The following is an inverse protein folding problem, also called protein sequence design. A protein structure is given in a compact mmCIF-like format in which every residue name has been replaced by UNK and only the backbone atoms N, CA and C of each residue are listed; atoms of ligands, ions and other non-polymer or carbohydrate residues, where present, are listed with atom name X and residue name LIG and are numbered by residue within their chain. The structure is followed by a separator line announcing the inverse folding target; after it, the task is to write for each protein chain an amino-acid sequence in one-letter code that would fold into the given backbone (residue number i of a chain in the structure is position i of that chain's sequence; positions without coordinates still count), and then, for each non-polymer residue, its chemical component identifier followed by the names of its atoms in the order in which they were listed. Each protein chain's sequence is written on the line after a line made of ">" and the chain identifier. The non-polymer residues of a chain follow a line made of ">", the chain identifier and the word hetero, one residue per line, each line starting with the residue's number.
data_IF_166147243317
#
_entry.id   IF_166147243317
#
_cell.length_a   1.000
_cell.length_b   1.000
_cell.length_c   1.000
_cell.angle_alpha   90.00
_cell.angle_beta   90.00
_cell.angle_gamma   90.00
#
_symmetry.space_group_name_H-M   'P 1'
#
loop_
_entity.id
_entity.type
_entity.pdbx_description
1 polymer ?
#
# COMPACT_ATOMS: atom_id res chain seq x y z
N UNK A 1 25.60 27.72 -68.23
CA UNK A 1 25.44 26.91 -67.93
C UNK A 1 25.29 27.68 -66.17
N UNK A 2 24.00 27.50 -66.12
CA UNK A 2 23.61 27.73 -64.49
C UNK A 2 23.40 26.42 -63.21
N UNK A 3 23.88 26.63 -62.07
CA UNK A 3 23.95 25.79 -61.50
C UNK A 3 22.87 25.62 -60.55
N UNK A 4 21.59 25.09 -60.73
CA UNK A 4 20.62 24.84 -60.17
C UNK A 4 21.54 24.28 -58.23
N UNK A 5 21.21 24.84 -57.55
CA UNK A 5 21.16 24.46 -55.55
C UNK A 5 19.91 24.00 -55.25
N UNK A 6 19.99 22.83 -54.80
CA UNK A 6 18.48 22.07 -54.30
C UNK A 6 19.10 22.21 -53.15
N UNK A 7 18.56 23.07 -52.24
CA UNK A 7 17.94 23.14 -51.16
C UNK A 7 16.89 22.07 -50.40
N UNK A 8 17.86 20.81 -49.61
CA UNK A 8 17.31 19.66 -49.29
C UNK A 8 16.35 20.72 -47.64
N UNK A 9 15.26 20.69 -47.46
CA UNK A 9 14.72 21.39 -45.99
C UNK A 9 14.45 19.85 -45.10
N UNK A 10 15.46 19.90 -44.54
CA UNK A 10 15.18 18.74 -43.28
C UNK A 10 14.15 19.33 -42.27
N UNK A 11 12.79 18.41 -42.58
CA UNK A 11 11.66 18.55 -42.19
C UNK A 11 11.81 17.58 -40.96
N UNK A 12 12.33 18.31 -40.33
CA UNK A 12 12.13 17.13 -38.60
C UNK A 12 11.05 16.79 -37.94
N UNK A 13 10.69 16.23 -38.24
CA UNK A 13 8.94 14.99 -37.19
C UNK A 13 9.17 15.18 -35.81
N UNK A 14 9.25 15.92 -35.31
CA UNK A 14 8.92 15.64 -33.95
C UNK A 14 7.84 14.65 -33.38
N UNK A 15 8.00 13.14 -33.30
CA UNK A 15 7.02 12.49 -32.97
C UNK A 15 6.90 12.89 -31.28
N UNK A 16 6.38 13.90 -30.87
CA UNK A 16 5.27 13.99 -29.81
C UNK A 16 4.88 12.43 -28.97
N UNK A 17 6.15 11.80 -27.93
CA UNK A 17 4.96 10.68 -27.60
C UNK A 17 4.34 11.59 -26.39
N UNK A 18 3.32 11.76 -26.55
CA UNK A 18 2.49 11.83 -25.17
C UNK A 18 2.71 10.39 -24.43
N UNK A 19 3.06 10.19 -23.26
CA UNK A 19 3.31 9.42 -22.61
C UNK A 19 1.96 9.75 -21.55
N UNK A 20 0.70 9.15 -21.88
CA UNK A 20 -0.51 9.18 -21.27
C UNK A 20 -0.12 9.07 -19.27
N UNK A 21 -0.31 10.06 -18.68
CA UNK A 21 0.29 9.78 -17.38
C UNK A 21 -0.92 9.23 -17.02
N UNK A 22 -0.95 7.89 -16.50
CA UNK A 22 -2.39 7.10 -16.03
C UNK A 22 -2.31 7.78 -14.09
N UNK A 23 -3.71 7.85 -13.99
CA UNK A 23 -3.74 7.95 -12.47
C UNK A 23 -3.24 6.87 -11.73
N UNK A 24 -2.65 7.58 -10.81
CA UNK A 24 -1.99 6.55 -9.35
C UNK A 24 -2.66 6.66 -8.42
N UNK A 25 -3.74 6.18 -7.73
CA UNK A 25 -4.01 6.51 -6.46
C UNK A 25 -3.74 5.68 -5.23
N UNK A 26 -3.53 5.98 -4.40
CA UNK A 26 -2.76 5.30 -3.10
C UNK A 26 -4.41 5.13 -2.23
N UNK A 27 -4.32 3.64 -1.54
CA UNK A 27 -5.46 3.29 -0.99
C UNK A 27 -4.74 1.88 -0.75
N UNK A 28 -5.47 1.14 0.02
CA UNK A 28 -5.55 -0.14 0.50
C UNK A 28 -7.20 -0.72 -0.07
N UNK A 29 -6.71 -2.60 -0.28
CA UNK A 29 -7.63 -2.95 -0.94
C UNK A 29 -7.91 -4.44 0.55
N UNK A 30 -9.15 -4.47 0.93
CA UNK A 30 -9.37 -5.89 1.74
C UNK A 30 -9.77 -6.75 1.47
N UNK A 31 -9.56 -7.80 1.28
CA UNK A 31 -9.81 -9.25 0.36
C UNK A 31 -9.90 -9.75 1.70
N UNK A 32 -11.09 -10.69 1.64
CA UNK A 32 -11.58 -12.11 2.84
C UNK A 32 -12.35 -13.37 2.02
N UNK A 33 -12.13 -14.35 2.55
CA UNK A 33 -12.80 -15.29 2.03
C UNK A 33 -12.50 -16.49 3.00
N UNK A 34 -12.95 -17.41 2.42
CA UNK A 34 -12.97 -18.73 3.51
C UNK A 34 -13.15 -19.87 2.40
N UNK A 35 -11.98 -21.14 2.65
CA UNK A 35 -11.97 -22.24 1.76
C UNK A 35 -13.06 -23.26 2.03
N UNK A 36 -13.51 -23.97 1.08
CA UNK A 36 -14.40 -25.07 1.27
C UNK A 36 -13.70 -26.15 1.42
N UNK A 37 -14.16 -26.93 2.33
CA UNK A 37 -13.37 -28.13 2.54
C UNK A 37 -13.63 -29.42 1.26
N UNK A 38 -12.07 -29.81 1.02
CA UNK A 38 -12.57 -30.70 -0.21
C UNK A 38 -12.51 -32.31 0.33
N UNK A 39 -12.54 -33.17 -0.88
CA UNK A 39 -12.07 -34.07 -1.11
C UNK A 39 -11.92 -34.86 -2.26
N UNK A 40 -10.88 -35.98 -2.39
CA UNK A 40 -10.42 -36.85 -1.13
C UNK A 40 -9.15 -36.09 -0.35
N UNK A 41 -8.80 -36.32 0.36
CA UNK A 41 -8.01 -35.96 1.66
C UNK A 41 -6.88 -36.69 1.30
N UNK A 42 -5.60 -35.95 1.84
CA UNK A 42 -4.19 -36.39 1.81
C UNK A 42 -3.94 -37.25 3.00
N UNK A 43 -3.75 -38.75 2.78
CA UNK A 43 -3.65 -39.57 3.89
C UNK A 43 -4.38 -39.03 4.94
N UNK A 44 -5.79 -39.32 4.57
CA UNK A 44 -6.69 -38.75 5.64
C UNK A 44 -6.87 -37.10 6.07
N UNK A 45 -5.89 -36.39 5.86
CA UNK A 45 -5.55 -35.21 6.33
C UNK A 45 -6.39 -34.16 5.98
N UNK A 46 -6.37 -32.62 5.60
CA UNK A 46 -6.92 -31.69 5.37
C UNK A 46 -5.79 -31.21 4.71
N UNK A 47 -4.65 -31.92 4.73
CA UNK A 47 -3.42 -30.88 4.14
C UNK A 47 -3.69 -30.48 2.59
N UNK A 48 -3.14 -28.43 2.59
CA UNK A 48 -3.27 -28.47 0.91
C UNK A 48 -2.84 -27.48 1.07
N UNK A 49 -2.19 -26.87 -0.26
CA UNK A 49 -1.58 -25.79 -0.06
C UNK A 49 -2.64 -24.45 -1.02
N UNK A 50 -2.53 -23.69 -0.42
CA UNK A 50 -2.78 -22.07 -1.10
C UNK A 50 -1.74 -20.86 -1.17
N UNK A 51 -2.26 -20.52 -2.10
CA UNK A 51 -1.76 -18.73 -2.45
C UNK A 51 -2.86 -18.05 -3.04
N UNK A 52 -2.81 -16.67 -2.67
CA UNK A 52 -3.26 -15.58 -2.99
C UNK A 52 -2.24 -14.28 -3.36
N UNK A 53 -2.77 -14.01 -4.37
CA UNK A 53 -2.11 -12.95 -5.06
C UNK A 53 -2.64 -11.80 -5.96
N UNK A 54 -2.38 -11.23 -6.17
CA UNK A 54 -2.69 -9.37 -6.74
C UNK A 54 -2.27 -9.71 -8.38
N UNK A 55 -3.28 -9.55 -9.46
CA UNK A 55 -2.79 -9.61 -10.68
C UNK A 55 -3.52 -8.36 -11.74
N UNK A 56 -2.81 -8.04 -12.58
CA UNK A 56 -3.43 -6.94 -13.92
C UNK A 56 -4.96 -7.92 -14.34
N UNK A 57 -5.62 -6.55 -14.67
CA UNK A 57 -6.90 -7.15 -15.24
C UNK A 57 -6.13 -8.68 -16.67
N UNK A 58 -5.10 -8.09 -17.20
CA UNK A 58 -4.84 -9.33 -18.21
C UNK A 58 -4.06 -10.37 -17.71
N UNK A 59 -4.17 -10.77 -16.50
CA UNK A 59 -3.33 -11.74 -15.63
C UNK A 59 -1.52 -11.61 -15.43
N UNK A 60 -1.24 -10.05 -15.49
CA UNK A 60 0.11 -9.93 -15.21
C UNK A 60 0.37 -9.91 -14.14
N UNK A 61 1.19 -10.23 -13.04
CA UNK A 61 1.38 -10.75 -11.84
C UNK A 61 2.10 -9.02 -11.08
N UNK A 62 1.29 -8.74 -9.92
CA UNK A 62 2.00 -7.65 -9.30
C UNK A 62 2.26 -8.18 -8.08
N UNK A 63 1.56 -8.88 -6.80
CA UNK A 63 1.86 -9.11 -5.74
C UNK A 63 1.56 -10.05 -5.11
N UNK A 64 2.46 -11.13 -4.73
CA UNK A 64 1.84 -12.59 -3.66
C UNK A 64 1.09 -11.57 -2.24
N UNK A 65 0.22 -12.01 -1.41
CA UNK A 65 -1.07 -11.60 -0.42
C UNK A 65 -0.38 -12.72 0.72
N UNK A 66 -0.97 -13.99 0.14
CA UNK A 66 -1.00 -15.58 1.24
C UNK A 66 -0.17 -16.07 -0.04
N UNK A 67 1.42 -17.28 0.66
CA UNK A 67 1.59 -18.29 0.12
C UNK A 67 1.71 -19.23 1.20
N UNK A 68 0.86 -20.20 1.69
CA UNK A 68 1.30 -21.68 2.04
C UNK A 68 1.28 -22.63 1.02
N UNK A 69 2.61 -23.12 1.27
CA UNK A 69 3.42 -23.98 0.51
C UNK A 69 4.70 -24.76 0.93
N UNK A 70 4.69 -25.75 1.35
CA UNK A 70 6.10 -26.14 1.33
C UNK A 70 6.74 -26.26 -0.05
N UNK A 71 7.72 -25.44 -0.34
CA UNK A 71 8.79 -25.35 -1.68
C UNK A 71 9.77 -26.10 -0.54
N UNK A 72 10.65 -27.00 -1.68
CA UNK A 72 11.53 -27.53 -1.71
C UNK A 72 12.29 -27.77 -2.55
N UNK A 73 13.27 -27.77 -2.72
CA UNK A 73 14.51 -28.15 -3.77
C UNK A 73 14.73 -29.45 -4.30
N UNK A 74 14.53 -30.43 -2.58
CA UNK A 74 15.18 -31.69 -2.85
C UNK A 74 13.99 -32.66 -1.81
N UNK A 75 12.96 -31.99 -1.51
CA UNK A 75 12.26 -33.34 -1.31
C UNK A 75 11.21 -33.91 -2.75
N UNK A 76 11.04 -34.94 -2.74
CA UNK A 76 10.19 -36.04 -3.26
C UNK A 76 9.01 -35.65 -4.31
N UNK A 77 8.55 -34.15 -3.79
CA UNK A 77 6.82 -33.85 -4.26
C UNK A 77 7.61 -33.79 -5.86
N UNK A 78 6.60 -34.95 -6.57
CA UNK A 78 6.73 -35.01 -8.00
C UNK A 78 5.34 -34.30 -8.59
N UNK A 79 4.72 -33.09 -7.23
CA UNK A 79 3.94 -32.34 -8.36
C UNK A 79 3.92 -31.26 -7.58
N UNK A 80 3.69 -30.10 -8.85
CA UNK A 80 3.19 -28.75 -7.92
C UNK A 80 2.52 -28.07 -7.86
N UNK A 81 2.31 -28.47 -6.10
CA UNK A 81 1.04 -27.55 -5.61
C UNK A 81 0.42 -26.46 -5.72
N UNK A 82 1.35 -25.42 -6.59
CA UNK A 82 0.16 -24.13 -6.94
C UNK A 82 1.02 -23.60 -8.12
N UNK A 83 0.91 -24.55 -9.12
CA UNK A 83 1.52 -24.21 -10.55
C UNK A 83 1.26 -23.16 -11.26
N UNK A 84 -0.17 -22.32 -10.96
CA UNK A 84 -0.60 -20.75 -11.81
C UNK A 84 0.29 -20.02 -11.14
N UNK A 85 0.28 -19.62 -9.81
CA UNK A 85 0.80 -18.83 -8.73
C UNK A 85 2.32 -18.95 -8.95
N UNK A 86 3.03 -20.51 -8.92
CA UNK A 86 4.57 -20.20 -9.17
C UNK A 86 4.73 -19.89 -9.99
N UNK A 87 4.29 -20.03 -11.41
CA UNK A 87 4.66 -19.24 -12.91
C UNK A 87 4.62 -18.48 -13.30
N UNK A 88 3.30 -17.78 -12.15
CA UNK A 88 2.86 -16.03 -12.60
C UNK A 88 3.62 -15.26 -11.74
N UNK A 89 4.57 -15.51 -10.56
CA UNK A 89 5.35 -15.04 -9.47
C UNK A 89 6.56 -15.29 -9.83
N UNK A 90 7.34 -15.28 -11.16
CA UNK A 90 8.18 -15.99 -11.18
C UNK A 90 9.03 -17.22 -11.17
N UNK A 91 8.40 -18.30 -10.25
CA UNK A 91 9.09 -19.43 -9.97
C UNK A 91 8.96 -19.99 -11.31
N UNK A 92 9.42 -21.49 -10.97
CA UNK A 92 9.30 -22.16 -12.15
C UNK A 92 8.17 -23.25 -12.27
N UNK A 93 7.79 -23.79 -13.57
CA UNK A 93 6.75 -24.62 -13.25
C UNK A 93 7.14 -25.79 -12.34
N UNK A 94 6.09 -26.34 -11.14
CA UNK A 94 6.95 -27.36 -10.02
C UNK A 94 8.03 -26.99 -9.07
N UNK A 95 8.27 -25.95 -9.34
CA UNK A 95 9.22 -25.10 -8.36
C UNK A 95 9.02 -23.71 -7.36
N UNK A 96 8.24 -23.85 -6.70
CA UNK A 96 7.47 -22.82 -6.05
C UNK A 96 8.92 -21.57 -5.13
N UNK A 97 10.17 -22.68 -4.81
CA UNK A 97 10.94 -21.40 -4.35
C UNK A 97 11.33 -20.38 -4.99
N UNK A 98 10.98 -19.90 -6.05
CA UNK A 98 11.35 -18.74 -6.83
C UNK A 98 10.57 -17.84 -7.16
N UNK A 99 9.12 -18.75 -6.38
CA UNK A 99 8.19 -17.66 -6.49
C UNK A 99 8.45 -16.03 -5.57
N UNK A 100 8.17 -15.06 -6.44
CA UNK A 100 8.15 -13.82 -5.77
C UNK A 100 6.97 -14.16 -4.27
N UNK A 101 7.41 -13.58 -2.75
CA UNK A 101 6.78 -13.78 -1.85
C UNK A 101 7.29 -12.60 -1.09
N UNK A 102 7.45 -11.27 -1.46
CA UNK A 102 7.85 -10.03 -0.82
C UNK A 102 6.59 -9.51 -0.18
N UNK A 103 6.60 -9.64 1.09
CA UNK A 103 5.45 -8.85 1.69
C UNK A 103 4.47 -10.05 1.78
N UNK A 104 4.59 -10.91 1.42
CA UNK A 104 3.49 -12.19 1.63
C UNK A 104 3.62 -12.70 3.36
N UNK A 105 2.48 -12.81 3.58
CA UNK A 105 2.22 -14.23 4.96
C UNK A 105 2.03 -15.27 4.67
N UNK A 106 3.54 -16.01 4.66
CA UNK A 106 4.12 -17.41 4.23
C UNK A 106 4.09 -18.15 5.43
N UNK A 107 3.87 -19.04 4.44
CA UNK A 107 3.74 -20.26 5.59
C UNK A 107 3.78 -22.00 5.00
N UNK A 108 4.10 -23.11 6.02
CA UNK A 108 3.75 -24.15 5.68
C UNK A 108 2.01 -24.50 5.07
N UNK A 109 1.97 -25.93 4.11
CA UNK A 109 1.03 -26.39 3.93
C UNK A 109 -0.36 -26.42 5.24
N UNK A 110 -1.34 -26.02 4.61
CA UNK A 110 -1.91 -25.87 5.80
C UNK A 110 -2.81 -27.41 6.07
N UNK A 111 -3.17 -27.28 7.60
CA UNK A 111 -3.90 -28.68 7.86
C UNK A 111 -5.43 -28.59 7.85
N UNK A 112 -5.96 -27.49 8.09
CA UNK A 112 -7.60 -27.09 8.11
C UNK A 112 -8.11 -25.77 7.15
N UNK A 113 -9.12 -26.22 6.85
CA UNK A 113 -9.84 -25.42 6.23
C UNK A 113 -10.15 -24.46 6.92
N UNK A 114 -10.05 -22.87 6.44
CA UNK A 114 -10.43 -21.80 7.30
C UNK A 114 -10.86 -20.10 6.97
N UNK A 115 -11.13 -19.61 7.14
CA UNK A 115 -10.80 -18.36 6.39
C UNK A 115 -9.79 -17.13 6.97
N UNK A 116 -9.52 -16.64 5.63
CA UNK A 116 -8.47 -15.59 5.42
C UNK A 116 -8.57 -14.81 5.22
N UNK A 117 -7.82 -13.40 5.36
CA UNK A 117 -7.94 -11.80 4.95
C UNK A 117 -6.47 -11.13 4.47
N UNK A 118 -6.85 -10.73 3.82
CA UNK A 118 -5.24 -9.71 3.40
C UNK A 118 -5.30 -8.35 3.40
N UNK A 119 -4.90 -7.38 2.93
CA UNK A 119 -4.60 -6.18 2.37
C UNK A 119 -3.40 -5.79 1.07
N UNK A 120 -4.12 -5.44 0.86
CA UNK A 120 -3.07 -4.64 -0.99
C UNK A 120 -3.10 -3.03 -0.75
N UNK A 121 -2.44 -2.56 -0.55
CA UNK A 121 -1.81 -1.10 -0.63
C UNK A 121 -1.38 -0.27 -1.86
N UNK A 122 -1.88 -1.21 -2.71
CA UNK A 122 -1.88 -0.71 -4.22
C UNK A 122 -0.63 -0.49 -5.13
N UNK A 123 0.68 -1.25 -4.40
CA UNK A 123 2.09 -1.14 -4.85
C UNK A 123 2.79 -2.74 -5.26
N UNK A 124 3.19 -2.75 -6.19
CA UNK A 124 4.58 -3.64 -6.30
C UNK A 124 5.67 -3.33 -5.71
N UNK A 125 6.49 -4.68 -5.25
CA UNK A 125 7.94 -4.16 -4.65
C UNK A 125 7.08 -4.16 -2.91
N UNK A 126 8.36 -4.11 -2.40
CA UNK A 126 8.12 -4.36 -0.72
C UNK A 126 7.53 -3.29 -0.04
N UNK A 127 7.20 -3.13 1.23
CA UNK A 127 6.14 -2.44 1.70
C UNK A 127 6.97 -1.18 2.00
N UNK A 128 6.55 0.06 2.11
CA UNK A 128 7.16 1.41 2.04
C UNK A 128 7.82 2.25 0.96
N UNK A 129 8.34 0.74 -0.16
CA UNK A 129 9.29 1.58 -0.81
C UNK A 129 8.67 0.96 -2.74
N UNK A 130 8.05 0.08 -2.24
CA UNK A 130 7.13 -0.47 -3.36
C UNK A 130 6.54 0.59 -4.77
N UNK A 131 6.95 0.76 -5.77
CA UNK A 131 6.23 1.73 -6.72
C UNK A 131 4.59 1.22 -6.75
N UNK A 132 3.87 2.24 -6.89
CA UNK A 132 2.12 2.22 -7.07
C UNK A 132 1.85 2.48 -8.12
N UNK A 133 0.81 1.29 -8.53
CA UNK A 133 0.23 0.81 -9.21
C UNK A 133 -0.83 1.66 -10.27
N UNK A 134 -0.61 1.93 -11.58
CA UNK A 134 -1.39 3.10 -12.56
C UNK A 134 -3.07 2.09 -11.75
N UNK A 135 -4.09 3.11 -11.46
CA UNK A 135 -5.86 3.30 -11.32
C UNK A 135 -6.37 2.05 -12.53
N UNK A 136 -7.15 1.69 -12.42
CA UNK A 136 -7.42 0.16 -12.98
C UNK A 136 -8.50 -0.27 -12.56
N UNK A 137 -8.60 -1.69 -13.36
CA UNK A 137 -9.06 -3.13 -13.00
C UNK A 137 -8.48 -4.08 -13.04
N UNK A 138 -7.79 -4.46 -11.56
CA UNK A 138 -7.70 -5.92 -11.51
C UNK A 138 -7.77 -6.73 -10.94
N UNK A 139 -7.14 -8.04 -10.58
CA UNK A 139 -7.82 -9.43 -9.99
C UNK A 139 -6.90 -9.37 -8.80
N UNK A 140 -7.58 -10.32 -7.53
CA UNK A 140 -7.09 -11.29 -6.74
C UNK A 140 -7.44 -12.34 -7.57
N UNK A 141 -6.62 -13.47 -7.58
CA UNK A 141 -6.89 -14.49 -8.07
C UNK A 141 -6.00 -15.77 -6.86
N UNK A 142 -6.66 -16.19 -6.40
CA UNK A 142 -6.95 -17.28 -5.02
C UNK A 142 -6.37 -18.57 -5.77
N UNK A 143 -5.57 -19.55 -5.43
CA UNK A 143 -4.97 -21.23 -6.11
C UNK A 143 -5.13 -21.94 -5.20
N UNK A 144 -6.14 -23.09 -4.65
CA UNK A 144 -5.49 -24.19 -3.44
C UNK A 144 -5.43 -25.49 -4.29
N UNK A 145 -4.63 -26.15 -3.72
CA UNK A 145 -4.26 -27.51 -4.47
C UNK A 145 -4.55 -28.35 -3.25
N UNK A 146 -5.01 -29.34 -3.19
CA UNK A 146 -4.97 -30.74 -2.16
C UNK A 146 -4.97 -31.79 -2.73
N UNK A 147 -4.88 -33.14 -1.26
CA UNK A 147 -4.57 -34.13 -1.96
C UNK A 147 -3.74 -34.43 -2.84
N UNK A 148 -2.08 -34.05 -2.48
CA UNK A 148 -1.11 -34.20 -2.81
C UNK A 148 -0.89 -33.55 -4.27
N UNK A 149 -1.64 -32.65 -4.48
CA UNK A 149 -1.70 -31.99 -6.24
C UNK A 149 -2.41 -32.34 -7.03
N UNK A 150 -3.41 -33.57 -6.63
CA UNK A 150 -4.37 -34.05 -7.81
C UNK A 150 -5.59 -33.10 -8.37
N UNK A 151 -6.02 -32.50 -6.43
CA UNK A 151 -6.97 -31.82 -6.72
C UNK A 151 -6.97 -29.79 -6.70
N UNK A 152 -7.55 -29.36 -7.01
CA UNK A 152 -6.73 -27.97 -7.91
C UNK A 152 -7.83 -27.53 -8.06
N UNK A 153 -7.79 -25.99 -7.28
CA UNK A 153 -8.82 -25.02 -8.02
C UNK A 153 -8.24 -23.31 -8.01
N UNK A 154 -8.81 -22.76 -8.98
CA UNK A 154 -8.25 -21.29 -8.99
C UNK A 154 -9.60 -20.34 -9.42
N UNK A 155 -9.94 -19.03 -8.84
CA UNK A 155 -10.56 -18.04 -9.34
C UNK A 155 -9.84 -17.05 -9.12
N UNK A 156 -10.58 -16.01 -10.17
CA UNK A 156 -10.08 -14.47 -10.05
C UNK A 156 -11.53 -13.89 -9.79
N UNK A 157 -11.19 -12.82 -8.93
CA UNK A 157 -12.16 -11.89 -8.76
C UNK A 157 -11.35 -10.39 -9.32
N UNK A 158 -12.59 -9.79 -9.52
CA UNK A 158 -11.98 -8.36 -10.41
C UNK A 158 -12.28 -7.58 -9.63
N UNK A 159 -11.72 -6.38 -9.42
CA UNK A 159 -11.76 -5.15 -8.40
C UNK A 159 -10.89 -4.17 -9.28
N UNK A 160 -11.74 -2.67 -9.00
CA UNK A 160 -10.95 -1.28 -9.47
C UNK A 160 -10.77 -0.98 -8.12
N UNK A 161 -9.05 -0.77 -8.87
CA UNK A 161 -8.54 0.45 -7.58
C UNK A 161 -8.33 1.87 -8.74
N UNK A 162 -8.43 3.02 -7.86
CA UNK A 162 -8.93 4.51 -8.35
C UNK A 162 -9.27 5.13 -7.07
N UNK A 163 -9.38 6.76 -7.46
CA UNK A 163 -9.90 7.47 -6.41
C UNK A 163 -11.84 7.28 -5.89
N UNK A 164 -12.01 6.13 -6.76
CA UNK A 164 -13.71 5.88 -5.55
C UNK A 164 -13.32 4.31 -5.31
N UNK A 165 -14.05 4.77 -3.90
CA UNK A 165 -14.11 3.76 -3.27
C UNK A 165 -14.81 2.25 -3.92
N UNK A 166 -14.47 1.42 -3.88
CA UNK A 166 -15.09 0.14 -4.39
C UNK A 166 -15.37 -1.00 -3.71
N UNK A 167 -16.33 -1.49 -3.68
CA UNK A 167 -16.96 -3.25 -2.92
C UNK A 167 -17.47 -3.87 -3.38
N UNK A 168 -17.17 -5.56 -3.55
CA UNK A 168 -17.89 -5.81 -4.22
C UNK A 168 -17.78 -7.47 -3.10
N UNK A 169 -19.16 -8.26 -3.15
CA UNK A 169 -19.13 -9.28 -2.40
C UNK A 169 -19.63 -10.51 -3.36
N UNK A 170 -18.90 -11.23 -3.67
CA UNK A 170 -19.15 -12.55 -4.50
C UNK A 170 -19.67 -13.83 -3.61
N UNK A 171 -20.98 -14.03 -4.14
CA UNK A 171 -21.36 -15.31 -3.20
C UNK A 171 -20.54 -16.67 -4.17
N UNK A 172 -20.60 -17.42 -2.47
CA UNK A 172 -19.91 -18.94 -2.56
C UNK A 172 -20.27 -19.35 -3.48
N UNK A 173 -18.91 -20.58 -4.12
CA UNK A 173 -18.92 -21.34 -5.16
C UNK A 173 -18.24 -22.34 -4.46
N UNK A 174 -18.55 -23.63 -5.03
CA UNK A 174 -17.76 -24.46 -4.46
C UNK A 174 -16.62 -24.96 -4.48
N UNK A 175 -15.48 -23.82 -4.75
CA UNK A 175 -14.63 -23.83 -4.22
C UNK A 175 -13.46 -23.09 -3.02
N UNK A 176 -14.59 -21.74 -2.69
CA UNK A 176 -14.72 -20.73 -1.89
C UNK A 176 -15.88 -20.45 -1.56
N UNK A 177 -15.86 -19.89 -0.35
CA UNK A 177 -16.78 -19.59 0.50
C UNK A 177 -17.19 -17.92 -0.03
N UNK A 178 -18.13 -17.16 0.77
CA UNK A 178 -18.44 -15.69 0.06
C UNK A 178 -16.98 -14.90 0.23
N UNK A 179 -16.58 -14.25 -0.88
CA UNK A 179 -15.22 -13.21 -1.31
C UNK A 179 -15.53 -11.59 -0.89
N UNK A 180 -14.95 -10.96 -0.29
CA UNK A 180 -15.54 -9.99 -0.10
C UNK A 180 -14.10 -9.20 -0.64
N UNK A 181 -14.75 -7.94 -1.31
CA UNK A 181 -13.00 -7.27 -2.13
C UNK A 181 -13.73 -5.76 -1.46
N UNK A 182 -13.14 -4.90 -0.98
CA UNK A 182 -13.19 -3.82 -0.61
C UNK A 182 -11.57 -2.77 -0.88
N UNK A 183 -11.70 -2.22 -1.86
CA UNK A 183 -10.91 -0.92 -2.32
C UNK A 183 -11.30 0.26 -1.21
N UNK A 184 -10.16 0.82 -0.74
CA UNK A 184 -10.45 2.32 0.20
C UNK A 184 -9.60 2.92 -0.57
N UNK A 185 -9.78 4.17 -1.09
CA UNK A 185 -8.58 4.79 -1.55
C UNK A 185 -8.08 5.58 -0.27
N UNK A 186 -6.92 5.76 0.05
CA UNK A 186 -6.44 6.98 0.48
C UNK A 186 -6.68 8.34 0.11
N UNK A 187 -6.49 8.78 1.03
CA UNK A 187 -7.01 10.40 0.59
C UNK A 187 -5.85 10.73 0.19
N UNK A 188 -6.60 11.32 -0.95
CA UNK A 188 -5.07 12.14 -2.04
C UNK A 188 -4.43 12.99 -1.12
N UNK A 189 -2.89 12.53 -1.75
CA UNK A 189 -2.01 13.53 -1.21
C UNK A 189 -2.29 14.82 -1.28
N UNK A 190 -3.12 15.64 -1.40
CA UNK A 190 -3.62 17.00 -1.76
C UNK A 190 -4.20 17.19 -0.52
N UNK A 191 -3.55 17.79 1.00
CA UNK A 191 -4.24 18.54 1.58
C UNK A 191 -5.77 18.11 1.92
N UNK A 192 -6.16 16.97 2.44
CA UNK A 192 -7.10 16.49 3.07
C UNK A 192 -7.17 16.17 4.52
N UNK A 193 -7.68 17.24 5.19
CA UNK A 193 -8.03 16.43 6.76
C UNK A 193 -9.08 14.96 6.63
N UNK A 194 -7.83 14.11 6.12
CA UNK A 194 -9.23 12.53 7.20
C UNK A 194 -9.12 12.58 8.28
N UNK A 195 -10.04 12.11 8.73
CA UNK A 195 -10.36 11.85 10.15
C UNK A 195 -9.78 11.16 10.75
N UNK A 196 -8.67 11.26 10.88
CA UNK A 196 -7.74 10.60 11.52
C UNK A 196 -7.02 11.43 12.79
N UNK A 197 -6.93 10.83 13.86
CA UNK A 197 -6.76 11.43 15.20
C UNK A 197 -4.92 12.07 14.77
N UNK A 198 -4.90 12.76 13.76
CA UNK A 198 -3.76 13.71 13.60
C UNK A 198 -3.84 15.02 14.37
N UNK A 199 -2.44 15.20 15.06
CA UNK A 199 -2.93 16.55 15.61
C UNK A 199 -3.13 17.58 14.46
N UNK A 200 -3.66 18.69 14.54
CA UNK A 200 -4.27 19.65 14.00
C UNK A 200 -4.10 21.13 14.41
N UNK A 201 -3.06 21.70 13.79
CA UNK A 201 -2.65 23.22 14.32
C UNK A 201 -2.73 24.20 13.21
N UNK A 202 -3.21 25.27 13.50
CA UNK A 202 -3.17 26.86 13.38
C UNK A 202 -2.17 27.61 14.06
N UNK A 203 -1.01 28.54 13.49
CA UNK A 203 -0.34 29.56 14.17
C UNK A 203 -0.36 30.87 13.88
N UNK A 204 -0.31 31.29 14.51
CA UNK A 204 -0.56 32.83 14.02
C UNK A 204 0.01 33.92 15.06
N UNK A 205 0.69 34.86 14.75
CA UNK A 205 0.69 35.43 13.73
C UNK A 205 2.22 34.58 12.96
N UNK A 206 2.32 34.34 11.62
CA UNK A 206 3.31 33.84 11.43
C UNK A 206 3.62 34.86 9.62
N UNK A 207 4.74 35.62 9.61
CA UNK A 207 6.15 35.74 10.73
C UNK A 207 5.06 36.59 11.98
N UNK A 208 6.00 35.75 13.09
CA UNK A 208 6.09 36.64 14.33
C UNK A 208 6.88 37.46 14.75
N UNK A 209 6.73 38.40 15.56
CA UNK A 209 7.43 39.62 16.35
C UNK A 209 7.96 39.04 17.52
N UNK A 210 7.65 37.70 18.30
CA UNK A 210 7.67 37.01 19.24
C UNK A 210 7.13 36.20 19.88
N UNK A 211 5.62 36.63 20.20
CA UNK A 211 4.51 35.95 20.95
C UNK A 211 3.80 35.22 19.64
N UNK A 212 3.50 34.07 19.33
CA UNK A 212 2.24 33.42 18.82
C UNK A 212 1.61 32.61 19.18
N UNK A 213 0.37 32.45 18.53
CA UNK A 213 -0.57 31.44 19.19
C UNK A 213 -0.68 30.00 18.31
N UNK A 214 -1.11 29.16 18.78
CA UNK A 214 -0.99 27.89 18.00
C UNK A 214 -2.41 27.01 18.82
N UNK A 215 -3.25 27.31 17.85
CA UNK A 215 -4.56 26.77 18.15
C UNK A 215 -4.30 25.26 17.63
N UNK A 216 -4.53 24.05 18.83
CA UNK A 216 -4.35 22.71 18.32
C UNK A 216 -5.47 22.02 18.52
N UNK A 217 -5.57 20.97 17.73
CA UNK A 217 -6.76 19.93 18.11
C UNK A 217 -5.93 18.52 18.09
N UNK A 218 -6.52 17.18 19.26
CA UNK A 218 -5.97 16.18 19.21
C UNK A 218 -4.04 16.38 19.22
N UNK A 219 -4.11 17.12 20.29
CA UNK A 219 -2.74 16.77 20.82
C UNK A 219 -1.85 16.67 21.99
N UNK A 220 -1.23 16.03 22.17
CA UNK A 220 -0.71 15.96 23.92
C UNK A 220 0.71 16.68 23.93
N UNK A 221 1.16 16.60 22.95
CA UNK A 221 2.89 17.32 22.92
C UNK A 221 2.93 18.42 21.85
N UNK A 222 3.14 19.91 22.47
CA UNK A 222 3.77 20.82 21.72
C UNK A 222 5.10 21.49 21.55
N UNK A 223 6.45 21.49 21.20
CA UNK A 223 7.67 21.61 21.09
C UNK A 223 8.16 22.57 19.89
N UNK A 224 8.67 23.47 20.71
CA UNK A 224 9.54 24.66 19.71
C UNK A 224 11.13 24.07 19.80
N UNK A 225 11.47 23.85 18.63
CA UNK A 225 12.56 23.47 18.01
C UNK A 225 13.57 24.51 17.35
N UNK A 226 15.05 24.98 17.75
CA UNK A 226 16.09 25.50 16.98
C UNK A 226 15.96 24.70 15.55
N UNK A 227 16.29 26.03 14.27
CA UNK A 227 16.60 25.19 13.45
C UNK A 227 18.21 24.17 12.88
N UNK A 228 18.69 23.71 14.15
CA UNK A 228 19.50 22.64 14.49
C UNK A 228 19.05 21.62 14.96
N UNK A 229 17.49 21.55 15.57
CA UNK A 229 17.21 20.82 16.41
C UNK A 229 16.94 20.80 17.89
N UNK A 230 17.71 21.82 18.31
CA UNK A 230 17.55 21.83 19.60
C UNK A 230 16.15 22.41 20.30
N UNK A 231 15.52 21.31 21.29
CA UNK A 231 14.56 22.02 21.72
C UNK A 231 14.65 23.02 22.43
N UNK A 232 13.83 23.75 22.53
CA UNK A 232 13.38 25.43 23.15
C UNK A 232 12.59 25.72 24.10
N UNK A 233 11.38 24.70 23.58
CA UNK A 233 10.13 24.68 24.58
C UNK A 233 9.63 22.96 24.59
N UNK A 234 8.82 23.04 25.25
CA UNK A 234 8.15 22.03 25.55
C UNK A 234 6.81 21.93 26.30
N UNK A 235 5.46 21.55 26.27
CA UNK A 235 4.61 21.55 26.97
C UNK A 235 3.60 20.52 26.64
N UNK A 236 3.46 19.49 27.71
CA UNK A 236 2.32 18.26 27.26
C UNK A 236 1.36 18.96 28.06
N UNK A 237 -0.47 18.43 27.22
CA UNK A 237 -1.18 18.62 26.61
C UNK A 237 -1.86 17.54 27.30
N UNK A 238 -2.28 17.20 29.01
CA UNK A 238 -3.19 16.27 29.38
C UNK A 238 -4.13 15.44 29.24
N UNK A 239 -5.04 15.83 27.94
CA UNK A 239 -6.18 16.23 27.45
C UNK A 239 -6.41 16.59 25.84
N UNK A 240 -6.61 15.22 25.37
CA UNK A 240 -6.74 15.22 23.73
C UNK A 240 -7.97 16.60 23.12
N UNK A 241 -7.64 17.25 23.71
CA UNK A 241 -8.99 18.41 23.44
C UNK A 241 -8.26 19.57 22.34
N UNK A 242 -9.05 20.48 21.59
CA UNK A 242 -9.05 21.43 21.21
C UNK A 242 -8.81 22.43 22.38
N UNK A 243 -7.62 23.67 21.82
CA UNK A 243 -7.93 24.97 22.48
C UNK A 243 -6.23 25.57 22.04
N UNK A 244 -6.02 26.74 22.27
CA UNK A 244 -4.74 28.07 21.64
C UNK A 244 -3.96 27.50 22.88
N UNK A 245 -2.78 27.75 22.64
CA UNK A 245 -1.51 28.73 23.69
C UNK A 245 -0.51 29.24 22.97
N UNK A 246 -0.51 30.12 23.56
CA UNK A 246 0.09 31.46 23.64
C UNK A 246 1.65 31.22 23.47
N UNK A 247 2.43 31.23 23.04
CA UNK A 247 4.08 30.85 23.40
C UNK A 247 5.10 32.36 22.73
N UNK A 248 6.06 32.40 23.77
CA UNK A 248 6.82 33.35 23.72
C UNK A 248 8.39 33.09 23.13
N UNK A 249 8.38 33.72 22.12
CA UNK A 249 10.30 33.23 21.68
C UNK A 249 10.98 34.17 21.68
N UNK A 250 10.59 35.77 22.42
CA UNK A 250 10.65 37.05 22.44
C UNK A 250 12.28 37.23 22.54
N UNK A 251 12.79 36.39 23.69
CA UNK A 251 14.21 36.08 23.93
C UNK A 251 15.00 35.49 23.09
N UNK A 252 14.64 35.29 22.22
CA UNK A 252 15.20 34.37 20.88
C UNK A 252 15.79 35.20 19.53
N UNK A 253 16.97 34.95 19.09
CA UNK A 253 17.17 35.58 18.00
C UNK A 253 16.06 35.70 16.25
N UNK A 254 16.25 36.89 15.64
CA UNK A 254 15.86 36.37 14.55
C UNK A 254 15.90 35.06 13.57
N UNK A 255 15.03 34.70 13.02
CA UNK A 255 15.15 33.60 12.72
C UNK A 255 14.23 32.22 12.24
N UNK A 256 14.71 31.12 11.45
CA UNK A 256 13.43 30.23 11.55
C UNK A 256 13.66 29.01 12.52
N UNK A 257 12.52 28.18 13.25
CA UNK A 257 12.32 27.90 14.42
C UNK A 257 10.92 26.64 13.49
N UNK A 258 11.32 25.80 14.63
CA UNK A 258 10.10 24.73 13.88
C UNK A 258 9.29 24.23 15.29
N UNK A 259 7.94 23.90 14.63
CA UNK A 259 6.91 23.47 16.07
C UNK A 259 6.98 22.45 15.64
N UNK A 260 6.83 21.08 16.64
CA UNK A 260 6.45 20.04 16.29
C UNK A 260 5.77 19.39 17.28
N UNK A 261 4.43 19.10 16.70
CA UNK A 261 3.03 18.70 17.65
C UNK A 261 2.79 17.38 17.27
N UNK A 262 2.55 16.24 18.65
CA UNK A 262 2.35 15.04 18.56
C UNK A 262 0.85 14.58 19.81
N UNK A 263 0.77 13.95 19.00
CA UNK A 263 -1.14 13.01 20.18
C UNK A 263 -0.22 11.66 20.13
N UNK A 264 1.48 11.79 20.53
CA UNK A 264 1.81 10.10 20.93
C UNK A 264 2.07 9.02 20.05
N UNK A 265 0.74 9.15 18.83
CA UNK A 265 0.92 8.73 17.62
C UNK A 265 1.24 8.78 16.42
N UNK A 266 1.09 10.33 16.18
CA UNK A 266 1.34 11.19 14.92
C UNK A 266 1.99 12.17 15.57
N UNK A 267 2.70 12.84 14.89
CA UNK A 267 3.19 14.66 14.49
C UNK A 267 3.62 14.93 13.35
N UNK A 268 3.30 16.27 13.70
CA UNK A 268 3.36 17.08 12.27
C UNK A 268 4.58 18.49 12.78
N UNK A 269 5.33 19.09 11.83
CA UNK A 269 6.32 20.20 11.87
C UNK A 269 5.70 21.18 11.29
N UNK A 270 5.80 22.43 11.70
CA UNK A 270 5.26 23.41 11.64
C UNK A 270 6.47 24.56 11.13
N UNK A 271 6.72 25.47 9.99
CA UNK A 271 7.86 26.41 10.39
C UNK A 271 7.41 27.63 10.91
N UNK A 272 7.76 28.51 12.00
CA UNK A 272 7.68 29.82 12.53
C UNK A 272 8.63 30.81 11.72
N UNK A 273 8.56 32.30 11.52
CA UNK A 273 9.57 33.05 11.38
C UNK A 273 9.31 33.65 12.52
N UNK A 274 10.82 34.43 13.20
CA UNK A 274 10.32 35.20 13.89
C UNK A 274 11.63 36.31 13.34
N UNK A 275 10.65 37.95 13.24
CA UNK A 275 11.27 38.63 12.34
C UNK A 275 11.01 39.97 13.30
N UNK A 276 11.99 40.15 14.57
CA UNK A 276 11.47 41.70 15.70
C UNK A 276 12.06 42.62 14.37
#
# INVERSE_FOLDING_TARGET
>A
MKKLLSQLTNLAFAICISTSAFAQTSGILTCSFTEVAKAPTYNGTAQHALAAWIQTNAGGFVKTKLAYATCCSTCCCTYDHLPTWSANAGGVAGDCMNASVVDATAGATRSTWTSYSFNWDGKIGAAGSGTLQADGTYQVAIQSTWNHGTGTAMTTYTFTKGSTAYTRTVSADPNFGTVTLNWQPGAASGLNEASSINPVISIYPNPTEGVFNVDFKNVTTIKVLSALGAVLYEEKIEQLTSGTKSIDLSNFTNGIYFINVSNGTNSSNHKIILNK
#
